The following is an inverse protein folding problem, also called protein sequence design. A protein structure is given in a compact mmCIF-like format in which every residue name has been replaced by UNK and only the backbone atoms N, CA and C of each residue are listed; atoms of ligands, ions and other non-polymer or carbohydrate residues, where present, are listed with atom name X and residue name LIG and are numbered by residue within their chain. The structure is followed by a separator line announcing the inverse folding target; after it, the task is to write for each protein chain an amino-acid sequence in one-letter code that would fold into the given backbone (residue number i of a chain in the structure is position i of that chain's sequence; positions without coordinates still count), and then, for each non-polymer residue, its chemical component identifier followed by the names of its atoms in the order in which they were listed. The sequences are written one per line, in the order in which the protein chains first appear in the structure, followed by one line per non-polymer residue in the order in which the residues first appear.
data_IF_405763372945
#
_entry.id   IF_405763372945
#
_cell.length_a   1.000
_cell.length_b   1.000
_cell.length_c   1.000
_cell.angle_alpha   90.00
_cell.angle_beta   90.00
_cell.angle_gamma   90.00
#
_symmetry.space_group_name_H-M   'P 1'
#
loop_
_entity.id
_entity.type
_entity.pdbx_description
1 polymer ?
#
# COMPACT_ATOMS: atom_id res chain seq x y z
N UNK A 1 30.53 5.83 -3.39
CA UNK A 1 30.25 5.98 -2.06
C UNK A 1 29.19 5.36 -1.43
N UNK A 2 29.20 5.21 0.18
CA UNK A 2 28.51 3.74 0.66
C UNK A 2 27.07 4.51 0.83
N UNK A 3 26.18 3.19 0.63
CA UNK A 3 24.44 3.94 1.37
C UNK A 3 24.64 3.46 2.61
N UNK A 4 24.31 4.80 3.27
CA UNK A 4 23.91 4.92 4.31
C UNK A 4 22.66 4.05 4.26
N UNK A 5 22.70 2.92 4.93
CA UNK A 5 21.17 2.45 5.43
C UNK A 5 20.54 2.92 6.83
N UNK A 6 19.55 3.56 6.95
CA UNK A 6 18.60 4.12 8.09
C UNK A 6 19.24 2.73 9.13
N UNK A 7 19.89 3.36 10.52
CA UNK A 7 19.79 2.07 11.81
C UNK A 7 18.31 1.73 12.26
N UNK A 8 18.50 0.62 12.51
CA UNK A 8 17.39 0.15 13.75
C UNK A 8 16.77 1.26 14.34
N UNK A 9 17.54 2.11 15.40
CA UNK A 9 16.79 2.40 16.21
C UNK A 9 16.60 4.00 15.53
N UNK A 10 17.19 4.30 14.67
CA UNK A 10 16.46 5.22 13.81
C UNK A 10 14.85 4.57 12.96
N UNK A 11 14.58 4.31 12.91
CA UNK A 11 13.61 3.47 12.37
C UNK A 11 12.16 3.01 13.38
N UNK A 12 12.58 2.40 14.68
CA UNK A 12 12.15 2.25 15.72
C UNK A 12 11.87 3.84 16.08
N UNK A 13 12.13 4.80 16.29
CA UNK A 13 12.23 6.52 16.50
C UNK A 13 11.09 6.84 15.40
N UNK A 14 10.91 6.89 14.42
CA UNK A 14 10.34 7.54 13.36
C UNK A 14 9.03 6.40 13.53
N UNK A 15 8.78 4.99 13.65
CA UNK A 15 7.48 4.64 13.95
C UNK A 15 7.40 4.80 15.13
N UNK A 16 7.60 5.13 16.46
CA UNK A 16 6.74 5.70 17.18
C UNK A 16 6.60 7.24 17.36
N UNK A 17 7.33 8.11 16.08
CA UNK A 17 6.52 9.69 16.02
C UNK A 17 5.36 9.15 15.23
N UNK A 18 5.41 8.51 14.48
CA UNK A 18 4.29 8.05 13.54
C UNK A 18 2.65 7.64 14.27
N UNK A 19 3.22 6.87 15.57
CA UNK A 19 2.23 6.22 15.88
C UNK A 19 1.62 7.16 17.15
N UNK A 20 2.49 8.13 17.31
CA UNK A 20 2.41 9.35 18.21
C UNK A 20 1.36 10.46 17.67
N UNK A 21 1.66 10.79 16.38
CA UNK A 21 1.21 11.83 15.54
C UNK A 21 0.05 11.59 14.78
N UNK A 22 -0.15 9.63 14.29
CA UNK A 22 -1.76 9.30 14.32
C UNK A 22 -2.33 9.33 15.42
N UNK A 23 -1.72 9.21 16.75
CA UNK A 23 -3.05 8.91 17.81
C UNK A 23 -3.34 10.65 18.05
N UNK A 24 -2.56 11.67 17.96
CA UNK A 24 -2.97 12.84 18.47
C UNK A 24 -3.62 14.18 17.78
N UNK A 25 -4.44 13.60 16.81
CA UNK A 25 -5.51 13.73 15.90
C UNK A 25 -5.15 15.40 15.43
N UNK A 26 -5.80 15.77 14.54
CA UNK A 26 -5.13 16.99 13.35
C UNK A 26 -5.51 18.33 13.84
N UNK A 27 -4.85 18.60 14.52
CA UNK A 27 -4.66 19.92 14.82
C UNK A 27 -3.69 20.72 14.47
N UNK A 28 -4.13 21.88 13.35
CA UNK A 28 -3.05 22.26 12.22
C UNK A 28 -2.42 21.80 12.02
N UNK A 29 -2.64 21.36 10.63
CA UNK A 29 -2.07 21.07 9.02
C UNK A 29 -1.01 22.20 8.45
N UNK A 30 0.12 21.31 7.96
CA UNK A 30 1.09 22.41 7.18
C UNK A 30 0.59 23.39 6.08
N UNK A 31 0.34 24.52 6.00
CA UNK A 31 -0.16 25.03 5.09
C UNK A 31 -0.06 24.22 3.51
N UNK A 32 0.83 23.36 3.40
CA UNK A 32 1.08 22.33 2.29
C UNK A 32 0.27 21.45 1.53
N UNK A 33 -0.30 20.93 3.37
CA UNK A 33 -1.56 20.37 3.26
C UNK A 33 -2.70 20.74 1.76
N UNK A 34 -3.20 21.94 1.98
CA UNK A 34 -4.52 22.12 1.52
C UNK A 34 -4.09 22.18 0.26
N UNK A 35 -2.70 22.13 -0.56
CA UNK A 35 -2.04 22.12 -2.08
C UNK A 35 -2.05 20.31 -2.64
N UNK A 36 -1.84 19.81 -1.11
CA UNK A 36 -1.47 18.39 -1.58
C UNK A 36 -2.66 17.84 -2.14
N UNK A 37 -2.28 16.93 -3.17
CA UNK A 37 -3.28 16.17 -3.80
C UNK A 37 -2.38 14.32 -3.96
N UNK A 38 -3.20 13.45 -3.52
CA UNK A 38 -2.99 12.16 -4.32
C UNK A 38 -4.09 11.56 -5.10
N UNK A 39 -3.58 10.88 -5.90
CA UNK A 39 -4.37 10.40 -7.07
C UNK A 39 -4.26 9.03 -7.05
N UNK A 40 -4.69 7.83 -7.10
CA UNK A 40 -4.70 6.40 -7.37
C UNK A 40 -4.48 6.05 -8.59
N UNK A 41 -3.29 5.61 -9.39
CA UNK A 41 -3.01 4.60 -10.36
C UNK A 41 -3.59 4.18 -11.01
N UNK A 42 -4.33 3.50 -12.14
CA UNK A 42 -4.90 2.08 -12.38
C UNK A 42 -6.10 1.91 -11.89
N UNK A 43 -6.91 3.46 -11.63
CA UNK A 43 -8.39 3.54 -11.21
C UNK A 43 -9.04 2.50 -12.15
N UNK A 44 -9.28 2.19 -12.83
CA UNK A 44 -10.57 1.11 -14.18
C UNK A 44 -9.70 0.02 -14.07
N UNK A 45 -8.89 -0.40 -13.68
CA UNK A 45 -8.54 -1.90 -13.17
C UNK A 45 -8.93 -1.88 -11.53
N UNK A 46 -8.92 -1.19 -10.66
CA UNK A 46 -8.85 -1.72 -9.37
C UNK A 46 -10.36 -1.51 -9.02
N UNK A 47 -11.54 -0.99 -10.38
CA UNK A 47 -12.82 -0.98 -9.79
C UNK A 47 -13.19 -1.99 -10.78
N UNK A 48 -12.31 -2.68 -11.56
CA UNK A 48 -12.97 -3.93 -11.87
C UNK A 48 -12.81 -5.38 -10.96
N UNK A 49 -11.76 -4.97 -10.58
CA UNK A 49 -11.36 -5.98 -8.77
C UNK A 49 -12.26 -5.83 -7.54
N UNK A 50 -12.70 -4.32 -7.41
CA UNK A 50 -14.02 -3.94 -6.57
C UNK A 50 -15.25 -4.20 -6.54
N UNK A 51 -15.32 -4.46 -7.85
CA UNK A 51 -17.00 -5.06 -7.99
C UNK A 51 -16.94 -6.77 -8.09
N UNK A 52 -15.64 -7.19 -8.13
CA UNK A 52 -15.94 -8.85 -7.83
C UNK A 52 -15.36 -9.13 -6.62
N UNK A 53 -15.16 -7.79 -5.57
CA UNK A 53 -14.80 -7.91 -4.38
C UNK A 53 -13.14 -8.82 -4.31
N UNK A 54 -12.42 -7.79 -4.25
CA UNK A 54 -11.06 -8.07 -4.43
C UNK A 54 -10.02 -9.31 -3.49
N UNK A 55 -9.43 -9.99 -3.98
CA UNK A 55 -8.75 -10.56 -3.13
C UNK A 55 -7.36 -10.78 -3.48
N UNK A 56 -6.04 -10.55 -1.90
CA UNK A 56 -5.38 -10.88 -1.84
C UNK A 56 -4.97 -11.67 -1.48
N UNK A 57 -3.76 -13.12 -1.86
CA UNK A 57 -3.42 -13.92 -1.38
C UNK A 57 -2.21 -13.41 -0.36
N UNK A 58 -2.03 -13.91 0.98
CA UNK A 58 -1.31 -13.77 2.02
C UNK A 58 0.08 -15.69 1.97
N UNK A 59 0.64 -15.15 2.37
CA UNK A 59 1.32 -16.41 2.61
C UNK A 59 2.47 -16.30 3.68
N UNK A 60 3.29 -17.57 4.24
CA UNK A 60 4.30 -17.53 5.06
C UNK A 60 5.49 -17.29 4.58
N UNK A 61 5.99 -16.91 3.62
CA UNK A 61 6.89 -16.25 2.67
C UNK A 61 6.67 -14.90 2.37
N UNK A 62 5.61 -14.49 2.51
CA UNK A 62 4.74 -13.32 1.78
C UNK A 62 4.89 -13.26 0.11
N UNK A 63 3.93 -12.56 0.07
CA UNK A 63 3.30 -12.62 -1.53
C UNK A 63 3.13 -10.96 -1.82
N UNK A 64 3.51 -10.63 -3.01
CA UNK A 64 2.84 -8.88 -3.38
C UNK A 64 1.75 -8.86 -3.46
N UNK A 65 1.32 -7.97 -3.29
CA UNK A 65 -0.29 -7.20 -3.83
C UNK A 65 -0.24 -7.37 -5.47
N UNK A 66 -1.63 -7.75 -5.86
CA UNK A 66 -1.72 -7.34 -7.23
C UNK A 66 -3.28 -6.92 -7.07
N UNK A 67 -4.03 -6.20 -7.49
CA UNK A 67 -2.93 -4.51 -8.20
C UNK A 67 -2.07 -4.26 -7.33
N UNK A 68 -1.03 -3.98 -7.91
CA UNK A 68 0.00 -2.99 -7.12
C UNK A 68 -0.68 -1.66 -7.08
N UNK A 69 -0.32 -1.57 -5.72
CA UNK A 69 -0.74 0.23 -5.13
C UNK A 69 0.07 1.05 -6.00
N UNK A 70 -0.26 2.07 -7.03
CA UNK A 70 0.41 3.57 -7.30
C UNK A 70 -0.51 4.52 -6.99
N UNK A 71 0.06 5.68 -6.60
CA UNK A 71 -0.75 6.61 -6.48
C UNK A 71 0.99 8.04 -6.99
N UNK A 72 -0.24 8.66 -7.63
CA UNK A 72 0.61 10.39 -7.96
C UNK A 72 0.57 11.02 -7.09
N UNK A 73 1.12 12.18 -6.95
CA UNK A 73 1.49 13.16 -5.53
C UNK A 73 1.71 14.37 -6.61
N UNK A 74 1.04 15.70 -5.91
CA UNK A 74 1.09 16.64 -6.72
C UNK A 74 1.00 17.88 -5.63
N UNK A 75 1.51 18.70 -5.08
CA UNK A 75 1.23 19.73 -4.24
C UNK A 75 2.26 19.61 -3.33
N UNK A 76 3.60 18.95 -3.07
CA UNK A 76 4.01 18.98 -2.03
C UNK A 76 5.80 20.06 -2.74
N UNK A 77 6.13 20.63 -1.34
CA UNK A 77 7.66 21.42 -1.43
C UNK A 77 8.32 20.87 -2.00
N UNK A 78 8.77 20.90 -3.36
CA UNK A 78 10.16 20.09 -3.97
C UNK A 78 10.98 20.30 -3.24
N UNK A 79 11.54 21.18 -2.35
CA UNK A 79 13.11 21.05 -1.61
C UNK A 79 12.56 20.82 -0.26
N UNK A 80 11.58 20.39 0.64
CA UNK A 80 11.46 19.82 1.63
C UNK A 80 11.55 17.82 1.49
N UNK A 81 11.74 17.80 2.47
CA UNK A 81 11.95 16.12 2.52
C UNK A 81 10.85 15.46 3.04
N UNK A 82 10.28 14.19 2.82
CA UNK A 82 8.88 13.38 2.96
C UNK A 82 9.34 11.92 3.12
N UNK A 83 8.88 11.34 3.60
CA UNK A 83 8.62 9.67 4.07
C UNK A 83 7.12 9.18 3.83
N UNK A 84 7.11 8.34 2.54
CA UNK A 84 6.12 7.23 2.38
C UNK A 84 5.91 6.01 3.16
N UNK A 85 4.72 5.95 3.87
CA UNK A 85 4.50 4.82 4.46
C UNK A 85 3.45 3.95 3.95
N UNK A 86 3.22 2.78 4.28
CA UNK A 86 1.99 1.99 3.91
C UNK A 86 1.27 1.54 5.13
N UNK A 87 0.27 1.38 5.96
CA UNK A 87 -0.57 0.13 6.57
C UNK A 87 -1.53 -0.38 5.80
N UNK A 88 -2.18 -1.27 6.80
CA UNK A 88 -3.53 -1.94 5.94
C UNK A 88 -4.41 -1.61 7.54
N UNK A 89 -4.99 -1.55 6.88
CA UNK A 89 -6.69 -1.49 8.46
C UNK A 89 -7.77 -2.31 8.19
N UNK A 90 -8.27 -3.06 8.90
CA UNK A 90 -9.77 -3.87 9.02
C UNK A 90 -10.61 -2.52 8.23
N UNK A 91 -11.34 -2.98 7.66
CA UNK A 91 -12.43 -2.27 6.97
C UNK A 91 -13.51 -2.15 8.20
N UNK A 92 -13.65 -3.43 8.98
CA UNK A 92 -14.80 -3.87 10.01
C UNK A 92 -14.45 -4.65 10.71
N UNK A 93 -14.86 -5.19 11.50
CA UNK A 93 -15.22 -5.81 12.78
C UNK A 93 -15.56 -7.11 12.36
N UNK A 94 -15.34 -7.85 11.54
CA UNK A 94 -15.86 -9.17 11.11
C UNK A 94 -14.71 -9.80 10.17
N UNK A 95 -15.11 -11.04 10.23
CA UNK A 95 -14.17 -12.50 9.71
C UNK A 95 -15.44 -12.47 8.62
N UNK A 96 -15.25 -12.69 7.47
CA UNK A 96 -15.73 -12.91 5.94
C UNK A 96 -15.40 -14.29 5.76
N UNK A 97 -16.38 -14.95 5.44
CA UNK A 97 -16.59 -15.59 4.30
C UNK A 97 -17.32 -15.74 3.55
N UNK A 98 -16.88 -16.99 2.13
CA UNK A 98 -17.40 -16.76 0.35
C UNK A 98 -18.40 -17.89 0.66
N UNK A 99 -19.74 -18.08 -0.13
CA UNK A 99 -20.74 -18.49 0.43
C UNK A 99 -21.45 -18.62 -0.69
N UNK A 100 -21.66 -19.47 -1.81
CA UNK A 100 -22.55 -19.33 -2.71
C UNK A 100 -22.61 -18.24 -4.13
N UNK A 101 -21.20 -18.07 -4.29
CA UNK A 101 -20.92 -17.01 -5.16
C UNK A 101 -20.52 -15.60 -4.37
N UNK A 102 -20.73 -15.26 -3.19
CA UNK A 102 -21.15 -14.15 -2.19
C UNK A 102 -20.07 -14.06 -0.97
N UNK A 103 -19.27 -13.07 -0.78
CA UNK A 103 -18.60 -12.39 0.68
C UNK A 103 -19.51 -12.12 1.37
N UNK A 104 -19.78 -12.66 2.53
CA UNK A 104 -20.42 -12.43 3.67
C UNK A 104 -19.86 -12.31 4.68
N UNK A 105 -20.47 -11.50 6.05
CA UNK A 105 -20.43 -11.64 7.23
C UNK A 105 -20.47 -13.20 7.66
N UNK A 106 -18.97 -13.60 8.59
CA UNK A 106 -18.72 -15.16 8.93
C UNK A 106 -19.48 -15.17 10.37
N UNK A 107 -18.72 -13.76 11.04
CA UNK A 107 -18.33 -13.50 12.64
C UNK A 107 -17.65 -12.68 13.12
N UNK A 108 -17.28 -12.50 14.23
CA UNK A 108 -16.12 -11.59 15.19
C UNK A 108 -14.78 -11.82 14.32
N UNK A 109 -14.33 -10.67 14.19
CA UNK A 109 -12.75 -10.11 13.66
C UNK A 109 -12.07 -10.91 14.78
N UNK A 110 -11.06 -11.40 14.17
CA UNK A 110 -9.91 -11.44 15.01
C UNK A 110 -8.94 -10.69 15.18
N UNK A 111 -8.13 -10.54 16.15
CA UNK A 111 -7.34 -9.03 16.67
C UNK A 111 -6.20 -8.76 15.77
N UNK A 112 -6.26 -7.65 15.22
CA UNK A 112 -5.42 -6.92 14.13
C UNK A 112 -4.13 -7.36 14.75
N UNK A 113 -3.08 -8.22 14.13
CA UNK A 113 -1.96 -8.59 14.27
C UNK A 113 -0.95 -6.69 14.01
N UNK A 114 -0.44 -6.99 15.24
CA UNK A 114 0.19 -5.62 14.93
C UNK A 114 0.94 -4.75 14.44
N UNK A 115 0.37 -3.55 13.96
CA UNK A 115 0.20 -2.73 12.59
C UNK A 115 1.76 -2.59 12.24
N UNK A 116 1.94 -3.42 11.03
CA UNK A 116 3.55 -3.34 10.29
C UNK A 116 3.13 -2.04 9.61
N UNK A 117 3.84 -0.76 10.15
CA UNK A 117 4.20 0.14 8.64
C UNK A 117 4.77 -0.36 8.06
N UNK A 118 4.94 -0.38 6.49
CA UNK A 118 6.07 -0.12 5.37
C UNK A 118 6.44 0.94 5.39
N UNK A 119 7.31 1.27 5.71
CA UNK A 119 8.24 2.52 4.63
C UNK A 119 8.63 2.17 3.54
N UNK A 120 8.07 3.33 2.21
CA UNK A 120 9.06 2.98 1.05
C UNK A 120 10.50 2.91 1.10
N UNK A 121 11.02 2.06 -0.08
CA UNK A 121 12.64 2.08 0.35
C UNK A 121 13.23 3.50 -0.13
N UNK A 122 12.79 4.64 -1.00
CA UNK A 122 13.01 5.57 -1.10
C UNK A 122 13.08 7.08 -0.55
N UNK A 123 12.16 6.47 1.03
CA UNK A 123 12.30 7.29 2.27
C UNK A 123 13.66 7.62 3.07
N UNK A 124 13.66 8.84 3.49
CA UNK A 124 13.13 9.90 3.37
C UNK A 124 14.09 10.82 1.80
N UNK A 125 13.13 11.36 1.14
CA UNK A 125 13.02 11.65 -0.13
C UNK A 125 12.87 13.29 -0.64
N UNK A 126 13.58 13.96 -1.39
CA UNK A 126 12.56 15.28 -1.46
C UNK A 126 11.45 15.44 -2.33
N UNK A 127 10.71 16.24 -1.84
CA UNK A 127 9.69 16.35 -2.75
C UNK A 127 9.05 16.38 -4.11
N UNK A 128 10.48 17.01 -4.90
CA UNK A 128 10.31 16.59 -6.20
C UNK A 128 10.94 15.36 -6.85
N UNK A 129 10.97 14.63 -6.02
CA UNK A 129 11.70 13.16 -6.33
C UNK A 129 10.28 12.22 -6.60
N UNK A 130 9.51 12.37 -5.15
CA UNK A 130 8.07 12.02 -5.07
C UNK A 130 7.07 12.38 -6.22
N UNK A 131 7.01 13.34 -6.54
CA UNK A 131 6.08 14.23 -7.81
C UNK A 131 6.77 13.97 -8.74
N UNK A 132 7.94 13.44 -9.33
CA UNK A 132 8.24 13.09 -10.78
C UNK A 132 7.33 12.05 -11.10
N UNK A 133 7.67 10.45 -10.37
CA UNK A 133 6.67 9.62 -10.92
C UNK A 133 6.09 8.71 -9.61
N UNK A 134 4.95 7.67 -10.69
CA UNK A 134 4.23 7.67 -9.28
C UNK A 134 4.56 6.89 -7.95
N UNK A 135 4.25 6.86 -7.36
CA UNK A 135 4.82 6.23 -5.95
C UNK A 135 4.41 5.16 -5.96
N UNK A 136 5.00 3.93 -6.36
CA UNK A 136 5.18 2.28 -6.12
C UNK A 136 4.93 1.44 -5.11
N UNK A 137 4.09 0.74 -4.50
CA UNK A 137 4.30 -0.16 -3.41
C UNK A 137 4.46 -1.24 -3.89
N UNK A 138 5.15 -1.29 -4.75
CA UNK A 138 5.35 -3.43 -5.94
C UNK A 138 5.93 -4.20 -4.66
N UNK A 139 7.21 -3.18 -3.98
CA UNK A 139 7.91 -4.54 -2.86
C UNK A 139 7.32 -5.12 -2.06
N UNK A 140 5.83 -4.45 -1.24
CA UNK A 140 5.08 -4.93 -0.32
C UNK A 140 5.11 -6.14 -0.21
N UNK A 141 5.21 -6.97 0.60
CA UNK A 141 4.61 -8.32 0.21
C UNK A 141 3.42 -8.64 1.64
N UNK A 142 2.30 -9.30 1.36
CA UNK A 142 1.67 -9.53 2.14
C UNK A 142 1.55 -11.10 2.98
N UNK A 143 1.73 -11.48 4.38
CA UNK A 143 1.98 -12.71 4.84
C UNK A 143 0.89 -13.08 6.14
N UNK A 144 0.86 -14.15 5.95
CA UNK A 144 0.19 -14.65 7.51
C UNK A 144 1.25 -15.19 8.75
N UNK A 145 2.24 -14.84 8.61
CA UNK A 145 3.63 -15.01 9.67
C UNK A 145 4.51 -14.52 9.37
N UNK A 146 4.78 -13.24 10.63
CA UNK A 146 5.96 -12.56 10.91
C UNK A 146 7.19 -13.14 10.68
N UNK A 147 7.75 -12.94 9.55
CA UNK A 147 9.50 -13.37 9.45
C UNK A 147 10.23 -12.26 9.32
N UNK A 148 10.48 -11.06 8.79
CA UNK A 148 10.86 -10.06 8.45
C UNK A 148 10.80 -8.74 7.98
N UNK A 149 11.30 -7.85 7.95
CA UNK A 149 11.19 -6.66 7.59
C UNK A 149 10.57 -6.13 6.10
N UNK A 150 10.03 -5.52 5.69
CA UNK A 150 9.32 -5.60 4.46
C UNK A 150 8.10 -6.22 3.90
N UNK A 151 7.58 -6.70 4.87
CA UNK A 151 5.82 -7.69 5.30
C UNK A 151 4.71 -7.14 6.04
N UNK A 152 3.84 -7.27 5.38
CA UNK A 152 2.37 -6.74 6.27
C UNK A 152 1.78 -7.88 6.44
N UNK A 153 1.63 -8.02 8.12
CA UNK A 153 0.85 -9.25 8.39
C UNK A 153 -0.12 -9.14 8.63
N UNK A 154 -1.13 -10.24 8.20
CA UNK A 154 -2.64 -9.81 7.61
C UNK A 154 -3.41 -11.12 8.66
N UNK A 155 -4.60 -10.78 9.25
CA UNK A 155 -5.60 -12.31 9.60
C UNK A 155 -5.58 -12.43 8.01
N UNK A 156 -6.15 -13.95 7.72
CA UNK A 156 -6.86 -14.37 6.49
C UNK A 156 -8.57 -14.30 6.50
N UNK A 157 -9.33 -13.68 5.50
CA UNK A 157 -11.10 -14.13 5.62
C UNK A 157 -10.82 -12.51 6.65
N UNK A 158 -9.88 -11.44 6.27
CA UNK A 158 -10.30 -10.37 6.60
C UNK A 158 -10.50 -9.27 5.58
N UNK A 159 -11.04 -7.97 5.76
CA UNK A 159 -10.94 -7.22 5.21
C UNK A 159 -10.60 -6.04 5.34
N UNK A 160 -9.57 -5.47 4.42
CA UNK A 160 -8.08 -4.36 4.66
C UNK A 160 -8.20 -3.66 3.69
N UNK A 161 -8.25 -2.27 4.39
CA UNK A 161 -7.85 -0.80 3.55
C UNK A 161 -6.33 -0.73 3.49
N UNK A 162 -6.00 0.04 2.41
CA UNK A 162 -4.79 0.37 2.85
C UNK A 162 -4.68 2.05 2.71
N UNK A 163 -3.51 2.30 3.44
CA UNK A 163 -3.75 3.62 3.88
C UNK A 163 -2.54 4.20 3.49
N UNK A 164 -1.87 5.20 2.68
CA UNK A 164 -0.52 6.01 2.18
C UNK A 164 -0.81 6.79 3.06
N UNK A 165 0.57 6.85 3.95
CA UNK A 165 1.03 8.35 4.89
C UNK A 165 2.04 8.86 4.43
N UNK A 166 2.38 10.24 4.31
CA UNK A 166 2.58 11.58 3.86
C UNK A 166 3.80 11.96 4.74
N UNK A 167 4.70 11.99 5.30
CA UNK A 167 5.45 12.54 6.54
C UNK A 167 6.45 13.41 6.19
N UNK A 168 6.27 14.64 6.26
CA UNK A 168 7.14 15.53 6.02
C UNK A 168 8.56 15.52 6.91
N UNK A 169 9.51 15.57 7.04
CA UNK A 169 10.81 15.37 7.74
C UNK A 169 11.29 16.76 8.05
N UNK A 170 11.07 16.90 9.81
CA UNK A 170 11.58 18.38 9.97
C UNK A 170 12.60 17.88 11.31
N UNK A 171 13.42 19.50 11.16
CA UNK A 171 14.33 19.37 12.37
C UNK A 171 12.92 18.88 13.63
N UNK A 172 13.99 18.47 14.82
CA UNK A 172 13.81 17.58 16.37
C UNK A 172 12.20 18.78 17.11
N UNK A 173 12.41 19.78 16.08
CA UNK A 173 11.14 20.90 17.05
C UNK A 173 10.29 21.23 16.31
N UNK A 174 10.57 21.11 14.97
CA UNK A 174 9.51 21.23 13.97
C UNK A 174 8.00 20.19 14.18
N UNK A 175 6.76 20.34 13.96
CA UNK A 175 5.74 19.25 14.09
C UNK A 175 5.44 18.51 12.67
N UNK A 176 5.77 17.24 12.91
CA UNK A 176 5.85 16.84 11.56
C UNK A 176 4.45 16.57 11.44
N UNK A 177 3.96 17.04 10.19
CA UNK A 177 2.55 16.83 9.26
C UNK A 177 2.50 15.61 8.68
N UNK A 178 1.34 14.85 9.01
CA UNK A 178 1.08 13.48 8.38
C UNK A 178 -0.23 13.75 7.48
N UNK A 179 0.35 13.13 6.57
CA UNK A 179 -1.51 13.38 5.60
C UNK A 179 -1.40 11.99 5.22
N UNK A 180 -2.76 11.54 5.49
CA UNK A 180 -3.03 10.24 5.17
C UNK A 180 -4.45 9.93 3.96
N UNK A 181 -3.51 8.74 3.15
CA UNK A 181 -5.25 8.92 2.11
C UNK A 181 -5.17 7.65 1.94
N UNK A 182 -6.78 7.37 1.56
CA UNK A 182 -7.21 5.65 1.60
C UNK A 182 -8.12 6.30 0.11
N UNK A 183 -8.54 4.54 -0.32
CA UNK A 183 -9.42 4.53 -1.97
C UNK A 183 -9.93 3.33 -1.30
N UNK A 184 -11.27 4.10 -1.80
CA UNK A 184 -12.29 2.37 -1.09
C UNK A 184 -12.03 1.46 -2.40
N UNK A 185 -11.51 1.65 -3.55
CA UNK A 185 -11.13 0.48 -5.01
C UNK A 185 -10.15 0.15 -4.41
N UNK A 186 -9.53 0.52 -3.39
CA UNK A 186 -8.39 -0.90 -3.28
C UNK A 186 -8.29 -1.52 -1.61
N UNK A 187 -9.95 -1.77 -1.41
CA UNK A 187 -9.90 -2.78 -0.45
C UNK A 187 -9.94 -4.26 -1.08
N UNK A 188 -9.51 -4.92 0.04
CA UNK A 188 -9.64 -6.63 -0.62
C UNK A 188 -9.86 -7.53 0.92
N UNK A 189 -10.06 -8.79 0.05
CA UNK A 189 -9.90 -9.55 1.37
C UNK A 189 -8.81 -10.72 1.66
N UNK A 190 -8.20 -11.19 2.55
CA UNK A 190 -6.86 -11.47 2.32
C UNK A 190 -7.16 -12.69 2.13
N UNK A 191 -6.66 -13.59 1.33
CA UNK A 191 -6.97 -15.41 1.42
C UNK A 191 -5.84 -15.76 1.64
N UNK A 192 -5.99 -17.25 1.73
CA UNK A 192 -4.45 -18.01 1.84
C UNK A 192 -4.97 -19.01 -0.18
N UNK A 193 -6.04 -18.82 -0.82
CA UNK A 193 -6.45 -19.10 -1.52
C UNK A 193 -7.50 -18.83 -2.41
N UNK A 194 -7.20 -18.20 -4.08
CA UNK A 194 -8.53 -17.54 -4.23
C UNK A 194 -10.16 -18.52 -4.25
N UNK A 195 -11.09 -17.44 -3.23
CA UNK A 195 -12.34 -18.22 -3.44
C UNK A 195 -12.90 -17.63 -4.50
N UNK A 196 -13.38 -16.60 -5.20
CA UNK A 196 -13.69 -16.05 -6.50
C UNK A 196 -12.99 -16.57 -7.53
N UNK A 197 -13.41 -17.44 -8.29
CA UNK A 197 -12.98 -18.03 -9.47
C UNK A 197 -12.69 -16.81 -10.51
N UNK A 198 -13.90 -15.77 -10.77
CA UNK A 198 -13.55 -14.36 -11.59
C UNK A 198 -12.50 -13.62 -10.84
N UNK A 199 -12.00 -13.30 -9.97
CA UNK A 199 -11.02 -13.10 -9.23
C UNK A 199 -9.45 -13.56 -10.11
N UNK A 200 -9.32 -15.11 -9.69
CA UNK A 200 -8.50 -15.65 -10.42
C UNK A 200 -8.14 -15.73 -12.40
N UNK A 201 -9.36 -15.83 -12.63
CA UNK A 201 -9.33 -15.40 -13.97
C UNK A 201 -8.66 -14.11 -14.77
N UNK A 202 -9.63 -13.33 -13.92
CA UNK A 202 -9.61 -11.72 -13.98
C UNK A 202 -8.07 -11.30 -14.08
N UNK A 203 -7.18 -12.02 -13.51
CA UNK A 203 -5.71 -11.82 -12.75
C UNK A 203 -4.89 -12.37 -14.04
N UNK A 204 -5.44 -13.64 -14.62
CA UNK A 204 -4.61 -14.21 -15.48
C UNK A 204 -4.95 -14.13 -16.63
N UNK A 205 -6.06 -13.58 -16.88
CA UNK A 205 -6.43 -12.08 -18.38
C UNK A 205 -5.42 -11.55 -18.29
N UNK A 206 -4.81 -10.71 -17.35
CA UNK A 206 -4.22 -9.49 -17.13
C UNK A 206 -2.63 -9.45 -17.23
N UNK A 207 -2.59 -10.62 -16.43
CA UNK A 207 -1.00 -10.84 -16.21
C UNK A 207 -1.00 -11.68 -18.17
N UNK A 208 -1.48 -12.45 -18.95
CA UNK A 208 -1.77 -12.71 -20.19
C UNK A 208 -1.35 -11.79 -21.47
N UNK A 209 -2.11 -10.71 -20.93
CA UNK A 209 -1.98 -9.42 -21.71
C UNK A 209 -0.96 -8.70 -21.56
N UNK A 210 -0.48 -8.49 -20.34
CA UNK A 210 0.58 -7.85 -20.43
C UNK A 210 1.97 -8.21 -20.41
N UNK A 211 1.59 -10.16 -20.53
CA UNK A 211 3.14 -10.82 -21.22
C UNK A 211 2.93 -10.51 -23.22
N UNK A 212 1.88 -10.53 -23.26
CA UNK A 212 2.63 -10.69 -24.59
C UNK A 212 2.15 -8.99 -25.15
N UNK A 213 1.64 -8.61 -24.23
CA UNK A 213 2.29 -6.70 -24.79
C UNK A 213 4.30 -6.73 -24.44
N UNK A 214 4.99 -7.10 -24.03
CA UNK A 214 6.46 -7.24 -23.84
C UNK A 214 6.65 -7.80 -24.33
N UNK A 215 5.97 -9.23 -25.28
CA UNK A 215 6.47 -9.81 -26.52
C UNK A 215 6.73 -8.53 -28.00
N UNK A 216 5.54 -8.38 -27.63
CA UNK A 216 5.03 -7.64 -29.22
C UNK A 216 6.19 -6.30 -28.89
N UNK A 217 6.46 -4.90 -28.19
CA UNK A 217 7.31 -4.54 -27.76
C UNK A 217 8.61 -5.11 -28.29
N UNK A 218 9.20 -6.15 -27.73
CA UNK A 218 10.82 -7.38 -28.09
C UNK A 218 10.48 -7.16 -29.58
N UNK A 219 9.85 -7.63 -30.11
CA UNK A 219 9.70 -8.10 -31.39
C UNK A 219 9.94 -6.70 -32.60
N UNK A 220 9.68 -5.14 -32.09
CA UNK A 220 10.00 -4.61 -33.00
C UNK A 220 11.22 -3.72 -32.54
N UNK A 221 11.88 -4.04 -31.67
CA UNK A 221 13.54 -3.71 -31.81
C UNK A 221 14.14 -4.53 -32.76
N UNK A 222 13.86 -5.66 -33.10
CA UNK A 222 14.35 -6.44 -34.78
C UNK A 222 14.26 -6.19 -35.43
N UNK A 223 14.75 -5.08 -36.05
CA UNK A 223 14.67 -4.54 -37.66
C UNK A 223 16.11 -4.86 -38.01
N UNK A 224 16.04 -5.82 -39.08
CA UNK A 224 17.34 -5.35 -39.65
C UNK A 224 18.24 -4.39 -40.21
#
# INVERSE_FOLDING_TARGET
MPEMKPNQADLKHLLKAVDQEMSAGREKGDPTESKLKVSLEDRELWGKFKELTNEMIVTKSGRRMFPVLRASVTGLDPNAMYSFLLDLVNVDNHRWKYVNGDWVPGGKAEPQPHNAVYIHPDSPNFGAHWMKEPVSFSKVKLTNKMHGSGQIMLNSLHKYQPRIHIVKVGNKDEKRTISTHDFVETQFVAVTAYQNEEVSTCIDTIVFSLYLCCICVNCNTVKF
#
